data_IF_908049771397
#
_entry.id   IF_908049771397
#
_cell.length_a   1.000
_cell.length_b   1.000
_cell.length_c   1.000
_cell.angle_alpha   90.00
_cell.angle_beta   90.00
_cell.angle_gamma   90.00
#
_symmetry.space_group_name_H-M   'P 1'
#
loop_
_entity.id
_entity.type
_entity.pdbx_description
1 polymer ?
#
# COMPACT_ATOMS: atom_id res chain seq x y z
N UNK A 1 -17.43 -1.57 -4.56
CA UNK A 1 -16.86 -1.46 -3.29
C UNK A 1 -15.42 -1.13 -3.72
N UNK A 2 -14.69 -1.65 -3.81
CA UNK A 2 -13.35 -1.31 -3.97
C UNK A 2 -12.51 0.81 -4.49
N UNK A 3 -13.67 0.51 -6.31
CA UNK A 3 -13.65 1.61 -6.33
C UNK A 3 -14.07 2.85 -6.08
N UNK A 4 -14.89 2.43 -4.84
CA UNK A 4 -15.83 3.64 -4.03
C UNK A 4 -14.42 3.88 -3.41
N UNK A 5 -14.22 2.90 -2.17
CA UNK A 5 -13.22 3.09 -1.09
C UNK A 5 -11.66 3.71 -1.28
N UNK A 6 -11.19 3.50 -3.02
CA UNK A 6 -10.35 3.80 -3.32
C UNK A 6 -10.17 5.33 -4.43
N UNK A 7 -11.42 5.35 -4.38
CA UNK A 7 -11.81 6.84 -5.29
C UNK A 7 -10.84 6.58 -6.75
N UNK A 8 -11.32 5.86 -7.51
CA UNK A 8 -10.11 5.80 -8.56
C UNK A 8 -11.05 6.34 -9.64
N UNK A 9 -10.44 6.57 -10.36
CA UNK A 9 -10.94 7.58 -11.60
C UNK A 9 -9.86 7.25 -13.06
N UNK A 10 -10.30 7.61 -14.22
CA UNK A 10 -10.09 7.25 -15.08
C UNK A 10 -8.53 7.78 -15.23
N UNK A 11 -8.15 8.93 -14.55
CA UNK A 11 -6.22 9.27 -15.02
C UNK A 11 -6.06 8.37 -13.68
N UNK A 12 -6.06 6.86 -13.33
CA UNK A 12 -5.46 6.10 -12.37
C UNK A 12 -4.57 5.03 -12.94
N UNK A 13 -3.44 4.76 -13.09
CA UNK A 13 -2.84 4.01 -13.00
C UNK A 13 -2.33 3.02 -12.06
N UNK A 14 -2.70 1.65 -12.36
CA UNK A 14 -2.50 0.44 -11.46
C UNK A 14 -1.14 -0.36 -11.91
N UNK A 15 -0.29 -0.48 -10.63
CA UNK A 15 0.99 -1.12 -10.74
C UNK A 15 1.28 -2.26 -9.37
N UNK A 16 1.60 -3.51 -10.14
CA UNK A 16 1.53 -4.35 -8.87
C UNK A 16 2.23 -5.33 -9.39
N UNK A 17 3.20 -6.33 -8.14
CA UNK A 17 3.89 -7.54 -8.15
C UNK A 17 3.09 -8.29 -7.63
N UNK A 18 1.82 -8.48 -6.95
CA UNK A 18 1.01 -9.35 -6.17
C UNK A 18 0.84 -10.52 -6.94
N UNK A 19 0.83 -11.40 -7.04
CA UNK A 19 0.72 -12.71 -7.23
C UNK A 19 -0.65 -13.14 -7.62
N UNK A 20 -1.46 -13.39 -9.09
CA UNK A 20 -1.96 -13.37 -9.89
C UNK A 20 -3.14 -14.74 -9.01
N UNK A 21 -2.74 -15.84 -8.25
CA UNK A 21 -3.95 -16.56 -7.39
C UNK A 21 -4.02 -16.18 -5.90
N UNK A 22 -3.81 -14.85 -5.41
CA UNK A 22 -4.23 -14.44 -4.50
C UNK A 22 -4.48 -13.13 -4.82
N UNK A 23 -6.02 -13.09 -3.59
CA UNK A 23 -7.40 -11.79 -4.28
C UNK A 23 -6.78 -10.47 -4.33
N UNK A 24 -5.99 -9.96 -3.39
CA UNK A 24 -5.50 -9.04 -3.69
C UNK A 24 -4.51 -8.72 -5.04
N UNK A 25 -4.00 -9.60 -5.29
CA UNK A 25 -3.76 -9.43 -6.71
C UNK A 25 -4.49 -9.54 -8.44
N UNK A 26 -5.03 -10.61 -7.82
CA UNK A 26 -6.40 -10.82 -8.93
C UNK A 26 -7.42 -9.39 -9.17
N UNK A 27 -8.40 -9.65 -8.03
CA UNK A 27 -9.17 -8.63 -7.84
C UNK A 27 -9.02 -7.54 -7.75
N UNK A 28 -7.97 -6.57 -7.36
CA UNK A 28 -7.53 -5.63 -6.35
C UNK A 28 -6.51 -4.95 -8.10
N UNK A 29 -5.78 -5.83 -8.48
CA UNK A 29 -4.72 -5.10 -9.79
C UNK A 29 -4.99 -5.82 -10.74
N UNK A 30 -5.81 -6.77 -11.01
CA UNK A 30 -5.90 -7.06 -12.26
C UNK A 30 -7.46 -6.89 -13.28
N UNK A 31 -8.36 -7.61 -12.15
CA UNK A 31 -9.73 -7.61 -12.40
C UNK A 31 -10.31 -5.90 -12.41
N UNK A 32 -9.59 -5.00 -11.21
CA UNK A 32 -10.29 -3.75 -10.78
C UNK A 32 -9.58 -3.02 -11.83
N UNK A 33 -8.25 -2.68 -12.53
CA UNK A 33 -8.14 -1.67 -13.81
C UNK A 33 -8.85 -2.42 -14.79
N UNK A 34 -8.94 -3.91 -15.38
CA UNK A 34 -9.78 -3.85 -16.20
C UNK A 34 -11.31 -3.61 -16.15
N UNK A 35 -11.60 -3.37 -15.30
CA UNK A 35 -13.20 -2.93 -14.85
C UNK A 35 -13.55 -1.47 -15.01
N UNK A 36 -12.13 -1.02 -14.89
CA UNK A 36 -12.28 0.41 -15.25
C UNK A 36 -11.54 1.31 -16.33
N UNK A 37 -11.25 0.31 -17.22
CA UNK A 37 -10.51 0.05 -18.77
C UNK A 37 -9.64 1.61 -18.65
N UNK A 38 -8.81 1.29 -17.32
CA UNK A 38 -7.43 1.90 -16.65
C UNK A 38 -6.28 1.09 -16.87
N UNK A 39 -5.14 1.48 -16.99
CA UNK A 39 -3.62 0.88 -17.93
C UNK A 39 -3.34 0.05 -16.11
N UNK A 40 -2.92 -1.18 -16.35
CA UNK A 40 -2.50 -1.84 -15.21
C UNK A 40 -1.05 -2.42 -16.16
N UNK A 41 0.23 -2.61 -14.52
CA UNK A 41 1.72 -2.38 -15.28
C UNK A 41 1.82 -3.54 -13.86
N UNK A 42 2.30 -4.69 -14.74
CA UNK A 42 2.13 -6.20 -13.47
C UNK A 42 3.46 -6.90 -13.41
N UNK A 43 3.84 -6.70 -12.82
CA UNK A 43 5.29 -7.26 -12.29
C UNK A 43 5.44 -8.92 -11.80
N UNK A 44 6.11 -9.69 -11.73
CA UNK A 44 6.25 -10.91 -10.88
C UNK A 44 6.73 -10.42 -10.11
N UNK A 45 6.26 -11.31 -8.61
CA UNK A 45 6.51 -11.71 -7.29
C UNK A 45 7.97 -12.24 -7.20
N UNK A 46 8.84 -12.54 -8.09
CA UNK A 46 9.66 -13.19 -7.78
C UNK A 46 11.04 -11.78 -7.82
N UNK A 47 10.65 -11.06 -9.31
CA UNK A 47 11.61 -9.76 -9.34
C UNK A 47 11.29 -9.25 -8.13
N UNK A 48 10.12 -8.71 -7.94
CA UNK A 48 10.30 -8.01 -6.56
C UNK A 48 10.96 -8.43 -5.38
N UNK A 49 10.52 -9.78 -5.08
CA UNK A 49 11.83 -10.65 -4.30
C UNK A 49 13.00 -10.63 -3.95
N UNK A 50 13.40 -10.95 -5.17
CA UNK A 50 15.16 -10.37 -5.68
C UNK A 50 15.47 -9.05 -5.46
N UNK A 51 14.81 -7.98 -6.18
CA UNK A 51 15.08 -6.56 -6.06
C UNK A 51 13.93 -6.19 -6.10
N UNK A 52 13.48 -5.42 -4.94
CA UNK A 52 12.38 -4.39 -4.28
C UNK A 52 12.49 -2.98 -5.12
N UNK A 53 13.49 -2.46 -5.44
CA UNK A 53 13.68 -1.40 -5.63
C UNK A 53 13.15 -1.64 -7.67
N UNK A 54 12.67 -3.10 -7.99
CA UNK A 54 11.79 -2.93 -9.72
C UNK A 54 10.64 -2.87 -9.41
N UNK A 55 9.95 -2.72 -8.04
CA UNK A 55 8.68 -2.34 -7.62
C UNK A 55 8.25 -0.73 -7.69
N UNK A 56 9.56 -0.15 -7.06
CA UNK A 56 9.39 1.51 -7.20
C UNK A 56 9.97 2.19 -8.14
N UNK A 57 10.71 1.59 -9.02
CA UNK A 57 11.67 1.92 -10.92
C UNK A 57 10.12 1.73 -11.38
N UNK A 58 9.15 0.63 -11.06
CA UNK A 58 7.98 0.76 -12.11
C UNK A 58 7.15 1.79 -11.82
N UNK A 59 6.39 1.74 -10.48
CA UNK A 59 5.67 2.89 -10.09
C UNK A 59 6.44 4.25 -10.56
N UNK A 60 7.50 4.70 -10.46
CA UNK A 60 8.05 5.70 -11.38
C UNK A 60 8.30 5.92 -12.71
N UNK A 61 8.51 4.83 -13.47
CA UNK A 61 8.48 5.36 -14.90
C UNK A 61 7.22 4.81 -15.42
N UNK A 62 6.13 4.17 -14.58
CA UNK A 62 5.21 4.04 -15.49
C UNK A 62 3.89 5.65 -15.10
N UNK A 63 3.86 6.23 -14.07
CA UNK A 63 3.61 7.25 -13.14
C UNK A 63 2.56 6.32 -12.83
N UNK A 64 2.48 5.42 -11.90
CA UNK A 64 1.88 4.62 -10.70
C UNK A 64 0.93 5.59 -9.68
N UNK A 65 -0.02 5.17 -10.11
CA UNK A 65 -1.10 6.10 -8.43
C UNK A 65 -1.69 5.20 -7.64
N UNK A 66 -2.11 3.89 -8.22
CA UNK A 66 -2.42 3.08 -7.22
C UNK A 66 -1.50 1.69 -6.99
N UNK A 67 -0.61 1.84 -6.44
CA UNK A 67 -0.13 0.10 -6.36
C UNK A 67 0.03 -0.21 -4.26
N UNK A 68 0.61 -1.23 -4.17
CA UNK A 68 0.46 -1.50 -3.00
C UNK A 68 0.88 -3.14 -2.60
N UNK A 69 0.70 -3.82 -1.35
CA UNK A 69 0.94 -5.06 -0.78
C UNK A 69 0.97 -5.28 0.54
N UNK A 70 1.65 -6.04 1.21
CA UNK A 70 1.63 -7.05 2.56
C UNK A 70 2.77 -5.40 3.36
N UNK A 71 2.32 -5.58 4.74
CA UNK A 71 3.56 -4.96 5.30
C UNK A 71 5.06 -5.38 5.14
N UNK A 72 5.48 -6.19 4.70
CA UNK A 72 6.79 -6.75 4.51
C UNK A 72 6.98 -6.56 3.55
N UNK A 73 6.72 -6.06 2.53
CA UNK A 73 6.87 -5.29 1.13
C UNK A 73 7.40 -3.87 1.44
N UNK A 74 7.08 -2.67 1.90
CA UNK A 74 7.30 -1.66 2.35
C UNK A 74 8.84 -1.72 3.52
N UNK A 75 8.63 -2.96 4.51
CA UNK A 75 9.89 -2.91 5.06
C UNK A 75 11.35 -3.38 4.24
N UNK A 76 10.57 -4.16 3.30
CA UNK A 76 11.76 -4.78 2.69
C UNK A 76 12.11 -3.76 1.77
N UNK A 77 11.62 -3.03 0.85
CA UNK A 77 12.43 -1.67 0.25
C UNK A 77 12.39 -0.72 1.44
N UNK A 78 12.58 -0.73 2.44
CA UNK A 78 12.91 0.28 3.35
C UNK A 78 14.28 -0.22 3.99
N UNK A 79 14.16 -1.18 4.15
CA UNK A 79 15.50 -2.21 4.21
C UNK A 79 16.55 -2.58 3.64
N UNK A 80 16.49 -2.83 2.29
CA UNK A 80 17.47 -2.72 0.88
C UNK A 80 17.63 -1.73 -0.26
N UNK A 81 16.67 -1.04 0.01
CA UNK A 81 17.34 0.12 -1.13
C UNK A 81 18.04 0.98 -0.46
N UNK A 82 19.38 1.28 -0.57
CA UNK A 82 20.02 1.72 0.44
C UNK A 82 20.05 3.76 -0.11
N UNK A 83 19.75 4.23 -1.25
CA UNK A 83 19.49 5.43 -1.38
C UNK A 83 18.78 5.65 -2.74
N UNK A 84 17.77 6.23 -2.14
CA UNK A 84 16.54 6.25 -3.21
C UNK A 84 16.72 7.48 -4.41
N UNK A 85 17.70 8.34 -4.04
CA UNK A 85 17.52 9.78 -4.65
C UNK A 85 18.83 9.04 -5.65
N UNK A 86 19.72 8.43 -5.43
CA UNK A 86 20.77 7.43 -6.60
C UNK A 86 19.55 6.39 -7.60
N UNK A 87 18.70 6.00 -7.54
CA UNK A 87 18.08 5.16 -8.25
C UNK A 87 17.04 6.21 -9.09
N UNK A 88 17.10 7.31 -9.31
CA UNK A 88 16.51 8.62 -10.25
C UNK A 88 15.13 8.47 -10.16
N UNK A 89 14.69 7.69 -8.93
CA UNK A 89 13.22 7.35 -8.60
C UNK A 89 12.17 8.92 -8.58
N UNK A 90 11.03 9.67 -8.81
CA UNK A 90 10.02 9.47 -8.61
C UNK A 90 8.89 9.55 -8.47
N UNK A 91 8.55 9.06 -7.04
CA UNK A 91 7.17 8.34 -6.58
C UNK A 91 5.88 9.71 -6.06
N UNK A 92 6.03 10.70 -6.74
CA UNK A 92 5.16 11.51 -6.41
C UNK A 92 3.75 11.43 -6.99
N UNK A 93 3.50 10.48 -8.03
CA UNK A 93 2.52 10.25 -8.88
C UNK A 93 2.01 9.22 -8.09
N UNK A 94 1.99 8.31 -6.81
CA UNK A 94 1.84 7.48 -6.26
C UNK A 94 0.29 7.93 -5.22
N UNK A 95 -0.62 8.08 -5.60
CA UNK A 95 -1.17 8.37 -4.57
C UNK A 95 -2.02 7.82 -3.70
N UNK A 96 -2.21 6.04 -3.99
CA UNK A 96 -2.77 5.35 -2.89
C UNK A 96 -1.81 4.03 -2.99
N UNK A 97 -1.36 4.11 -1.79
CA UNK A 97 -0.10 3.15 -1.29
C UNK A 97 -1.03 2.13 -0.25
N UNK A 98 -1.85 1.07 -0.87
CA UNK A 98 -2.57 0.33 0.14
C UNK A 98 -1.81 -0.86 0.32
N UNK A 99 -1.97 -1.14 2.02
CA UNK A 99 -1.48 -1.97 2.79
C UNK A 99 -2.04 -3.03 3.25
N UNK A 100 -2.09 -4.31 3.61
CA UNK A 100 -2.98 -5.06 3.84
C UNK A 100 -2.44 -6.77 3.90
N UNK A 101 -3.66 -7.84 4.66
CA UNK A 101 -3.34 -8.75 3.96
C UNK A 101 -1.98 -9.69 5.15
N UNK A 102 -1.97 -8.57 6.06
CA UNK A 102 -1.28 -9.17 7.47
C UNK A 102 -1.30 -8.05 8.25
N UNK A 103 -1.26 -8.16 9.69
CA UNK A 103 -0.51 -7.12 11.01
C UNK A 103 0.10 -6.30 10.02
N UNK A 104 -0.29 -4.86 10.11
CA UNK A 104 0.14 -3.50 9.81
C UNK A 104 0.98 -3.07 10.72
N UNK A 105 2.04 -3.08 10.70
CA UNK A 105 3.19 -2.10 11.53
C UNK A 105 3.12 -0.89 11.21
N UNK A 106 2.83 0.23 12.36
CA UNK A 106 2.77 1.85 12.11
C UNK A 106 4.21 2.30 11.84
N UNK A 107 5.35 1.69 12.44
CA UNK A 107 6.77 1.79 12.06
C UNK A 107 7.33 1.32 10.80
N UNK A 108 6.77 0.23 10.33
CA UNK A 108 7.20 -0.21 8.94
C UNK A 108 6.94 1.34 7.67
N UNK A 109 5.44 1.30 7.96
CA UNK A 109 4.88 2.46 6.65
C UNK A 109 5.32 3.79 6.95
N UNK A 110 5.90 4.22 8.22
CA UNK A 110 6.66 5.26 8.91
C UNK A 110 7.98 5.83 8.26
N UNK A 111 8.62 4.37 8.56
CA UNK A 111 9.82 4.00 8.29
C UNK A 111 10.29 3.97 6.66
N UNK A 112 8.92 3.76 5.95
CA UNK A 112 8.78 3.56 4.27
C UNK A 112 8.60 5.57 3.77
N UNK A 113 7.50 5.93 4.15
CA UNK A 113 7.30 7.35 4.30
C UNK A 113 8.68 8.31 4.50
N UNK A 114 9.10 8.17 5.40
CA UNK A 114 9.96 8.79 5.52
C UNK A 114 11.46 8.68 4.79
N UNK A 115 11.73 7.54 4.55
CA UNK A 115 12.63 7.12 3.68
C UNK A 115 12.55 7.85 2.00
N UNK A 116 11.40 7.48 1.59
CA UNK A 116 11.04 7.84 -0.45
C UNK A 116 10.32 9.18 0.04
N UNK A 117 10.37 10.06 1.13
CA UNK A 117 10.03 11.14 1.22
C UNK A 117 10.77 12.40 0.01
N UNK A 118 12.01 11.56 0.70
CA UNK A 118 13.03 12.60 -0.65
C UNK A 118 13.23 12.21 -1.90
N UNK A 119 12.68 11.26 -2.87
CA UNK A 119 12.08 11.22 -4.10
C UNK A 119 10.29 11.13 -3.99
N UNK A 120 9.63 12.08 -3.63
CA UNK A 120 8.64 12.72 -3.73
C UNK A 120 7.01 11.34 -3.01
N UNK A 121 7.58 10.79 -2.64
CA UNK A 121 6.70 10.07 -1.90
C UNK A 121 5.95 10.47 -1.00
N UNK A 122 4.24 10.60 -1.03
CA UNK A 122 3.64 11.38 -0.09
C UNK A 122 3.36 10.47 1.10
N UNK A 123 3.12 11.02 2.40
CA UNK A 123 2.86 10.13 3.40
C UNK A 123 1.24 9.77 3.16
N UNK A 124 0.30 11.00 2.89
CA UNK A 124 -0.84 10.81 2.90
C UNK A 124 -1.34 9.72 2.28
N UNK A 125 -0.52 9.35 1.03
CA UNK A 125 -0.74 8.15 0.34
C UNK A 125 -0.94 7.20 1.06
N UNK A 126 -0.13 6.94 2.08
CA UNK A 126 -0.61 5.31 2.84
C UNK A 126 -2.17 5.01 3.07
N UNK A 127 -2.63 3.92 2.99
CA UNK A 127 -3.64 3.45 2.77
C UNK A 127 -3.90 1.78 3.57
N UNK A 128 -3.57 2.16 4.62
CA UNK A 128 -4.10 0.23 5.99
C UNK A 128 -5.52 0.62 5.73
N UNK A 129 -5.22 -0.72 5.24
CA UNK A 129 -6.84 -1.64 4.56
C UNK A 129 -6.94 -3.12 4.98
N UNK A 130 -8.32 -3.76 5.44
CA UNK A 130 -8.58 -5.07 6.04
C UNK A 130 -9.27 -5.32 4.77
N UNK A 131 -9.56 -6.95 4.24
CA UNK A 131 -9.96 -7.16 3.12
C UNK A 131 -9.59 -9.10 3.37
N UNK A 132 -10.94 -9.62 2.83
CA UNK A 132 -10.88 -11.39 2.84
C UNK A 132 -11.98 -11.42 1.81
N UNK A 133 -10.81 -12.51 1.29
CA UNK A 133 -11.81 -12.96 -0.02
C UNK A 133 -13.24 -13.23 -0.39
N UNK A 134 -13.86 -13.78 0.91
CA UNK A 134 -14.88 -14.06 1.12
C UNK A 134 -16.16 -12.58 1.07
N UNK A 135 -15.59 -11.61 1.26
CA UNK A 135 -16.03 -10.44 1.20
C UNK A 135 -15.69 -9.52 -0.02
N UNK A 136 -15.31 -10.71 -1.66
CA UNK A 136 -14.90 -9.87 -2.51
C UNK A 136 -13.71 -8.65 -2.57
N UNK A 137 -12.73 -9.40 -1.45
CA UNK A 137 -11.52 -8.30 -0.85
C UNK A 137 -11.61 -7.16 -0.35
N UNK A 138 -12.13 -6.15 -0.20
CA UNK A 138 -12.06 -5.28 0.87
C UNK A 138 -13.31 -5.35 1.64
N UNK A 139 -12.96 -5.06 2.81
CA UNK A 139 -13.96 -4.97 3.92
C UNK A 139 -14.08 -3.59 4.38
N UNK A 140 -12.75 -3.11 4.77
CA UNK A 140 -12.61 -1.70 5.61
C UNK A 140 -11.09 -0.85 4.83
N UNK A 141 -11.42 0.59 4.66
CA UNK A 141 -9.91 1.26 4.73
C UNK A 141 -10.15 2.60 5.12
N UNK A 142 -9.58 3.19 4.83
CA UNK A 142 -9.24 4.95 4.94
C UNK A 142 -10.03 5.62 4.18
N UNK A 143 -10.04 7.12 4.08
CA UNK A 143 -9.63 7.62 3.00
C UNK A 143 -8.49 8.03 2.01
N UNK A 144 -8.90 7.82 0.72
CA UNK A 144 -7.88 8.40 -0.06
C UNK A 144 -7.31 10.03 0.27
N UNK A 145 -5.60 9.87 0.46
CA UNK A 145 -4.63 11.12 0.95
C UNK A 145 -5.19 11.26 2.32
N UNK A 146 -5.77 10.19 3.38
CA UNK A 146 -5.81 10.61 4.70
C UNK A 146 -4.23 9.99 5.17
N UNK A 147 -3.56 9.64 4.76
CA UNK A 147 -2.72 8.60 5.55
C UNK A 147 -2.72 7.71 6.30
N UNK A 148 -2.15 7.07 6.46
CA UNK A 148 -1.81 6.00 8.07
C UNK A 148 -2.37 6.66 9.15
N UNK A 149 -3.43 6.23 9.84
CA UNK A 149 -3.68 6.83 11.56
C UNK A 149 -3.51 5.58 12.24
N UNK A 150 -2.92 5.79 13.42
CA UNK A 150 -2.57 4.62 14.25
C UNK A 150 -3.54 5.58 15.53
N UNK A 151 -3.55 4.16 16.61
CA UNK A 151 -4.31 4.75 18.31
C UNK A 151 -3.79 3.87 18.90
N UNK A 152 -3.22 4.35 19.93
CA UNK A 152 -2.81 3.42 21.14
C UNK A 152 -3.90 2.99 22.10
N UNK A 153 -4.33 1.88 22.31
CA UNK A 153 -5.33 1.33 23.23
C UNK A 153 -4.95 1.03 24.25
N UNK A 154 -5.23 0.90 25.38
CA UNK A 154 -5.62 0.15 26.86
C UNK A 154 -5.42 -1.26 26.85
N UNK A 155 -4.13 -2.16 26.90
CA UNK A 155 -4.43 -3.76 26.76
C UNK A 155 -5.36 -4.59 27.17
N UNK A 156 -5.68 -3.79 28.89
CA UNK A 156 -6.43 -4.69 29.79
C UNK A 156 -7.78 -3.96 29.25
N UNK A 157 -8.04 -2.91 28.78
CA UNK A 157 -9.36 -2.93 28.20
C UNK A 157 -9.44 -3.75 26.88
N UNK A 158 -8.51 -3.82 25.80
CA UNK A 158 -8.87 -4.24 24.79
C UNK A 158 -9.42 -5.94 25.02
N UNK A 159 -8.30 -6.11 26.03
CA UNK A 159 -8.44 -8.10 26.76
C UNK A 159 -10.47 -8.69 27.20
N UNK A 160 -10.59 -7.27 27.67
CA UNK A 160 -12.24 -7.37 28.45
C UNK A 160 -13.19 -6.40 27.27
N UNK A 161 -12.69 -6.68 25.84
CA UNK A 161 -13.50 -6.17 24.25
C UNK A 161 -13.91 -4.62 24.49
N UNK A 162 -12.90 -3.90 25.30
CA UNK A 162 -13.48 -2.77 25.32
C UNK A 162 -12.18 -1.71 24.63
N UNK A 163 -12.53 -1.01 23.76
CA UNK A 163 -11.91 -0.38 22.91
C UNK A 163 -11.36 1.36 23.77
N UNK A 164 -10.78 1.70 24.63
CA UNK A 164 -10.23 2.84 25.19
C UNK A 164 -9.29 3.17 24.84
N UNK A 165 -8.02 4.46 24.49
CA UNK A 165 -7.62 5.09 24.36
C UNK A 165 -6.50 4.29 25.44
N UNK A 166 -5.44 4.30 25.26
CA UNK A 166 -4.03 4.19 26.00
C UNK A 166 -3.63 5.61 26.69
N UNK A 167 -3.86 5.47 28.02
CA UNK A 167 -3.55 6.97 28.67
C UNK A 167 -1.96 7.63 28.33
N UNK A 168 -2.01 8.73 28.18
CA UNK A 168 -0.90 8.93 27.42
C UNK A 168 0.31 9.67 28.90
N UNK A 169 0.82 8.42 29.28
CA UNK A 169 1.81 8.86 30.78
C UNK A 169 2.70 9.72 30.29
#
# INVERSE_FOLDING_TARGET
AISSAFSMSADDVVVSWLPLFHDMGLIGTLLQPLYYGIPGVLLSPQHFMERPERWLAAVARHRGTVSGGPDFAYRLCTERVEDPAKLGLDLSSWRLAFCGAEPIHEQTLGAFARKFAAVGFDAGALYPCYGLAESTLLVTGGARGSGARSVRLDPAALAADRVLPADDG
#
